data_IF_741139178944
#
_entry.id   IF_741139178944
#
_cell.length_a   1.000
_cell.length_b   1.000
_cell.length_c   1.000
_cell.angle_alpha   90.00
_cell.angle_beta   90.00
_cell.angle_gamma   90.00
#
_symmetry.space_group_name_H-M   'P 1'
#
loop_
_entity.id
_entity.type
_entity.pdbx_description
1 polymer ?
#
# COMPACT_ATOMS: atom_id res chain seq x y z
N UNK A 1 6.36 21.53 -6.98
CA UNK A 1 4.67 21.07 -6.54
C UNK A 1 4.72 20.04 -5.88
N UNK A 2 4.47 19.82 -4.94
CA UNK A 2 4.61 18.41 -4.03
C UNK A 2 3.07 17.68 -4.49
N UNK A 3 3.27 16.79 -5.45
CA UNK A 3 2.20 15.75 -6.06
C UNK A 3 2.05 14.75 -4.62
N UNK A 4 0.56 14.85 -4.54
CA UNK A 4 0.30 14.62 -2.99
C UNK A 4 0.34 12.79 -3.97
N UNK A 5 0.16 12.17 -2.72
CA UNK A 5 -0.41 10.44 -3.51
C UNK A 5 -1.81 10.32 -3.40
N UNK A 6 -2.14 9.85 -4.62
CA UNK A 6 -3.88 9.91 -5.03
C UNK A 6 -3.95 8.34 -4.35
N UNK A 7 -4.66 9.14 -3.04
CA UNK A 7 -5.09 7.44 -2.38
C UNK A 7 -6.41 7.21 -2.81
N UNK A 8 -6.58 6.04 -3.54
CA UNK A 8 -7.91 5.48 -3.32
C UNK A 8 -8.79 4.94 -2.14
N UNK A 9 -9.98 5.46 -2.81
CA UNK A 9 -11.23 5.14 -2.00
C UNK A 9 -11.52 3.98 -1.33
N UNK A 10 -11.09 3.32 -2.45
CA UNK A 10 -11.97 1.74 -2.03
C UNK A 10 -10.96 0.82 -2.61
N UNK A 11 -10.63 -0.37 -1.84
CA UNK A 11 -9.51 -1.76 -2.55
C UNK A 11 -10.82 -2.08 -3.47
N UNK A 12 -11.79 -1.90 -4.66
CA UNK A 12 -12.38 -2.78 -5.15
C UNK A 12 -11.83 -1.97 -6.58
N UNK A 13 -12.26 -0.20 -6.47
CA UNK A 13 -12.08 0.58 -7.55
C UNK A 13 -10.15 0.80 -7.92
N UNK A 14 -9.46 0.39 -6.65
CA UNK A 14 -7.95 0.24 -6.68
C UNK A 14 -7.72 -1.00 -7.27
N UNK A 15 -8.29 -2.28 -7.48
CA UNK A 15 -7.95 -3.20 -8.28
C UNK A 15 -8.99 -3.04 -9.74
N UNK A 16 -9.69 -2.28 -9.63
CA UNK A 16 -10.15 -2.06 -11.52
C UNK A 16 -8.80 -1.16 -12.14
N UNK A 17 -8.16 -0.07 -11.59
CA UNK A 17 -7.45 0.86 -11.91
C UNK A 17 -6.28 -0.07 -11.87
N UNK A 18 -6.02 -1.33 -11.21
CA UNK A 18 -4.57 -2.04 -11.13
C UNK A 18 -4.55 -2.95 -12.65
N UNK A 19 -5.77 -3.42 -12.54
CA UNK A 19 -6.00 -4.02 -13.72
C UNK A 19 -5.91 -3.54 -15.26
N UNK A 20 -6.97 -2.40 -15.26
CA UNK A 20 -6.62 -1.29 -16.08
C UNK A 20 -5.02 -0.71 -16.52
N UNK A 21 -4.35 -0.38 -15.24
CA UNK A 21 -2.87 0.24 -15.51
C UNK A 21 -1.87 -1.16 -15.54
N UNK A 22 -2.15 -2.37 -15.41
CA UNK A 22 -1.14 -3.41 -15.05
C UNK A 22 -0.36 -3.00 -13.79
N UNK A 23 -1.16 -2.42 -12.90
CA UNK A 23 -0.14 -2.06 -11.69
C UNK A 23 -0.66 -2.96 -10.29
N UNK A 24 0.15 -2.95 -8.81
CA UNK A 24 -0.31 -3.42 -8.18
C UNK A 24 -1.45 -2.40 -7.13
N UNK A 25 -1.99 -3.33 -5.94
CA UNK A 25 -2.48 -2.12 -4.66
C UNK A 25 -1.98 -2.59 -4.02
N UNK A 26 -1.57 -1.37 -3.57
CA UNK A 26 -1.06 -1.12 -2.04
C UNK A 26 -1.98 -0.49 -1.43
N UNK A 27 -2.00 -1.22 0.07
CA UNK A 27 -2.91 -1.06 1.34
C UNK A 27 -2.82 -0.87 2.42
N UNK A 28 -2.70 0.74 2.80
CA UNK A 28 -1.85 1.05 4.18
C UNK A 28 -2.82 1.04 5.24
N UNK A 29 -2.38 0.31 5.72
CA UNK A 29 -3.57 0.62 7.18
C UNK A 29 -2.98 1.52 8.42
N UNK A 30 -3.61 2.72 8.69
CA UNK A 30 -3.40 3.40 9.70
C UNK A 30 -4.06 4.33 10.09
N UNK A 31 -3.68 5.17 11.26
CA UNK A 31 -4.81 5.49 12.35
C UNK A 31 -4.13 7.12 12.15
N UNK A 32 -5.51 7.92 12.45
CA UNK A 32 -5.31 9.51 12.65
C UNK A 32 -4.25 9.22 14.46
N UNK A 33 -4.80 8.56 15.19
CA UNK A 33 -4.62 8.48 16.63
C UNK A 33 -3.41 7.89 16.11
N UNK A 34 -2.44 7.75 16.00
CA UNK A 34 -1.38 6.94 16.03
C UNK A 34 0.06 7.85 15.55
N UNK A 35 1.33 7.85 16.16
CA UNK A 35 2.88 8.76 16.32
C UNK A 35 3.06 8.00 15.48
N UNK A 36 3.66 6.63 15.17
CA UNK A 36 4.28 6.20 14.27
C UNK A 36 3.75 6.68 12.72
N UNK A 37 2.10 6.12 12.70
CA UNK A 37 1.79 6.72 11.23
C UNK A 37 2.00 8.22 10.93
N UNK A 38 2.07 9.08 12.00
CA UNK A 38 2.35 10.53 11.75
C UNK A 38 3.48 10.55 11.32
N UNK A 39 4.30 10.03 11.97
CA UNK A 39 6.23 9.44 11.54
C UNK A 39 6.21 8.71 9.73
N UNK A 40 5.71 7.95 9.63
CA UNK A 40 5.30 7.10 8.25
C UNK A 40 4.93 8.36 7.33
N UNK A 41 4.35 8.90 7.59
CA UNK A 41 3.44 9.68 6.53
C UNK A 41 4.60 11.16 6.40
N UNK A 42 5.00 11.49 7.40
CA UNK A 42 6.51 12.45 7.24
C UNK A 42 7.37 12.49 6.93
N UNK A 43 8.12 11.09 7.09
CA UNK A 43 9.23 10.57 6.41
C UNK A 43 9.42 9.58 5.79
N UNK A 44 8.51 8.86 5.48
CA UNK A 44 8.43 7.86 4.22
C UNK A 44 7.45 8.17 3.16
N UNK A 45 6.11 8.44 3.51
CA UNK A 45 5.38 9.11 2.42
C UNK A 45 5.82 10.58 1.53
N UNK A 46 6.51 11.40 2.76
CA UNK A 46 6.88 12.38 1.94
C UNK A 46 7.76 12.43 1.08
N UNK A 47 8.64 11.57 0.79
CA UNK A 47 9.56 11.00 0.13
C UNK A 47 9.14 10.83 -0.91
N UNK A 48 9.98 11.69 -2.35
CA UNK A 48 9.25 12.28 -3.94
C UNK A 48 9.41 10.69 -4.80
N UNK A 49 10.86 10.23 -3.94
CA UNK A 49 10.87 8.87 -4.70
C UNK A 49 10.04 7.89 -4.64
N UNK A 50 9.61 7.55 -2.92
CA UNK A 50 8.59 7.05 -2.75
C UNK A 50 7.09 6.80 -3.43
N UNK A 51 7.16 8.66 -3.33
CA UNK A 51 5.69 9.18 -4.24
C UNK A 51 5.74 8.63 -5.45
N UNK A 52 6.45 8.96 -6.23
CA UNK A 52 6.53 8.68 -7.89
C UNK A 52 6.52 6.79 -8.10
N UNK A 53 7.34 6.44 -7.18
CA UNK A 53 7.50 5.00 -7.13
C UNK A 53 5.88 3.96 -6.98
N UNK A 54 5.37 4.73 -6.03
CA UNK A 54 4.13 4.59 -5.92
C UNK A 54 3.02 4.38 -7.20
N UNK A 55 3.11 5.62 -7.33
CA UNK A 55 2.15 6.51 -8.52
C UNK A 55 2.35 5.25 -9.98
N UNK A 56 3.68 5.16 -10.30
CA UNK A 56 3.81 4.22 -11.44
C UNK A 56 3.16 3.40 -11.49
N UNK A 57 3.76 2.59 -10.49
CA UNK A 57 3.98 0.88 -10.48
C UNK A 57 2.75 0.42 -9.58
N UNK A 58 2.07 1.36 -8.86
CA UNK A 58 0.82 0.88 -7.46
C UNK A 58 0.20 1.71 -7.64
N UNK A 59 -1.61 1.27 -7.08
CA UNK A 59 -2.47 2.06 -6.70
C UNK A 59 -2.67 1.98 -5.50
N UNK A 60 -2.55 3.25 -4.29
CA UNK A 60 -2.36 3.14 -2.73
C UNK A 60 -3.61 3.40 -2.73
N UNK A 61 -4.09 2.73 -1.47
CA UNK A 61 -5.20 2.79 -0.55
C UNK A 61 -5.05 3.29 0.62
N UNK A 62 -5.52 3.93 1.33
CA UNK A 62 -5.23 4.05 3.04
C UNK A 62 -6.75 3.58 3.48
N UNK A 63 -6.53 2.37 4.73
CA UNK A 63 -7.85 2.56 5.60
C UNK A 63 -7.32 3.18 6.86
N UNK A 64 -8.35 3.60 7.31
CA UNK A 64 -8.16 4.56 8.60
C UNK A 64 -8.78 3.50 9.85
N UNK A 65 -8.08 2.82 10.93
CA UNK A 65 -9.22 2.67 12.02
C UNK A 65 -10.24 4.04 12.58
N UNK A 66 -11.47 2.64 12.69
CA UNK A 66 -12.58 3.81 13.32
C UNK A 66 -13.50 3.31 11.76
N UNK A 67 -13.18 4.21 11.01
CA UNK A 67 -14.08 4.13 9.58
C UNK A 67 -14.01 3.34 8.96
N UNK A 68 -12.62 2.15 8.89
CA UNK A 68 -12.51 0.95 8.33
C UNK A 68 -12.09 -0.12 8.91
N UNK A 69 -12.74 -0.17 9.85
CA UNK A 69 -12.57 -1.02 11.16
C UNK A 69 -12.92 -2.36 10.80
N UNK A 70 -13.85 -2.70 10.04
CA UNK A 70 -13.74 -4.10 9.07
C UNK A 70 -13.02 -4.42 8.77
N UNK A 71 -12.24 -3.43 7.92
CA UNK A 71 -11.91 -4.07 7.24
C UNK A 71 -9.95 -4.88 7.76
N UNK A 72 -9.88 -3.87 9.08
CA UNK A 72 -8.81 -4.00 9.90
C UNK A 72 -8.93 -5.63 10.54
N UNK A 73 -10.34 -5.92 11.08
CA UNK A 73 -10.34 -6.95 11.62
C UNK A 73 -10.46 -8.05 10.23
N UNK A 74 -11.14 -7.69 9.21
CA UNK A 74 -10.77 -8.58 8.20
C UNK A 74 -9.58 -9.60 7.46
N UNK A 75 -8.56 -8.65 7.76
CA UNK A 75 -7.47 -8.63 7.53
C UNK A 75 -6.63 -8.90 8.86
N UNK A 76 -7.03 -9.16 10.07
CA UNK A 76 -6.37 -9.30 11.05
C UNK A 76 -5.03 -8.26 11.61
N UNK A 77 -5.36 -7.60 11.16
CA UNK A 77 -3.95 -6.27 11.56
C UNK A 77 -4.28 -5.61 12.81
N UNK A 78 -3.34 -6.44 13.51
CA UNK A 78 -4.15 -5.90 15.01
C UNK A 78 -2.69 -4.51 15.26
N UNK A 79 -1.68 -4.70 14.70
CA UNK A 79 -0.88 -3.47 14.98
C UNK A 79 -0.81 -2.59 13.39
N UNK A 80 -0.55 -1.16 13.94
CA UNK A 80 -0.58 -0.10 12.79
C UNK A 80 1.10 0.54 13.06
N UNK A 81 1.64 1.32 12.63
CA UNK A 81 1.39 1.00 10.61
C UNK A 81 1.14 -0.42 9.93
N UNK A 82 0.55 -1.10 9.37
CA UNK A 82 0.13 -1.79 8.43
C UNK A 82 0.10 -1.54 6.80
N UNK A 83 1.23 -2.57 6.03
CA UNK A 83 0.84 -1.97 4.32
C UNK A 83 1.02 -3.41 3.88
N UNK A 84 -0.36 -4.08 3.14
CA UNK A 84 -0.56 -5.24 2.17
C UNK A 84 -0.47 -4.47 0.93
N UNK A 85 0.41 -5.89 0.24
CA UNK A 85 0.31 -5.27 -1.40
C UNK A 85 -0.65 -6.32 -2.14
N UNK A 86 -1.71 -6.00 -2.65
CA UNK A 86 -2.72 -7.03 -3.44
C UNK A 86 -2.09 -7.32 -5.08
N UNK A 87 -2.29 -7.88 -5.87
CA UNK A 87 -2.10 -8.13 -7.25
C UNK A 87 -3.60 -7.27 -7.85
N UNK A 88 -3.59 -7.34 -9.63
CA UNK A 88 -4.87 -6.43 -9.90
C UNK A 88 -6.08 -8.00 -10.16
N UNK A 89 -5.72 -9.09 -10.04
CA UNK A 89 -6.58 -10.02 -9.16
C UNK A 89 -7.11 -10.23 -7.91
N UNK A 90 -6.49 -9.58 -6.91
CA UNK A 90 -7.16 -9.08 -5.47
C UNK A 90 -6.69 -10.03 -4.35
N UNK A 91 -5.70 -10.83 -4.99
CA UNK A 91 -4.30 -11.73 -4.42
C UNK A 91 -3.04 -10.98 -3.38
N UNK A 92 -3.34 -11.13 -2.44
CA UNK A 92 -2.27 -10.96 -1.26
C UNK A 92 -1.14 -11.19 -1.65
N UNK A 93 -0.25 -10.78 -2.10
CA UNK A 93 1.22 -10.48 -2.65
C UNK A 93 2.26 -10.59 -1.46
N UNK A 94 1.98 -9.49 -0.70
CA UNK A 94 3.41 -9.41 0.27
C UNK A 94 2.24 -8.49 2.04
N UNK A 95 2.52 -8.74 3.18
CA UNK A 95 1.93 -8.47 3.58
C UNK A 95 3.14 -7.82 4.69
N UNK A 96 3.14 -6.47 5.26
CA UNK A 96 3.88 -6.19 6.29
C UNK A 96 3.44 -5.13 7.51
N UNK A 97 4.04 -6.02 8.56
CA UNK A 97 2.94 -4.82 9.85
C UNK A 97 4.66 -4.10 10.03
N UNK A 98 4.36 -2.80 10.71
CA UNK A 98 5.17 -1.88 11.24
C UNK A 98 5.54 -1.02 10.53
N UNK A 99 6.20 0.17 11.46
CA UNK A 99 6.99 1.35 10.39
C UNK A 99 8.15 0.84 9.59
N UNK A 100 8.11 1.63 8.72
CA UNK A 100 9.56 1.31 7.47
C UNK A 100 10.01 2.38 7.14
N UNK A 101 11.25 3.01 7.03
CA UNK A 101 11.95 4.24 6.20
C UNK A 101 11.99 4.12 4.96
N UNK A 102 11.89 5.15 4.36
CA UNK A 102 11.41 4.80 2.60
C UNK A 102 12.32 3.98 1.86
N UNK A 103 13.37 4.00 2.29
CA UNK A 103 14.69 2.69 1.63
C UNK A 103 14.26 1.51 1.29
N UNK A 104 14.10 1.16 2.63
CA UNK A 104 13.68 -0.08 2.75
C UNK A 104 12.16 -0.42 2.33
N UNK A 105 11.53 0.66 2.57
CA UNK A 105 9.78 0.71 1.70
C UNK A 105 10.02 0.35 0.68
N UNK A 106 10.86 1.36 -0.07
CA UNK A 106 11.03 0.85 -1.83
C UNK A 106 11.23 -0.76 -2.19
N UNK A 107 12.47 -1.13 -1.42
CA UNK A 107 12.88 -2.63 -1.60
C UNK A 107 11.97 -3.19 -1.09
N UNK A 108 10.75 -3.30 -0.33
CA UNK A 108 9.68 -4.34 -0.02
C UNK A 108 8.75 -4.05 -1.11
N UNK A 109 8.43 -3.06 -1.79
CA UNK A 109 7.39 -3.16 -2.78
C UNK A 109 8.61 -3.21 -4.34
N UNK A 110 9.68 -3.10 -4.26
CA UNK A 110 10.05 -4.33 -5.48
C UNK A 110 9.97 -5.16 -5.62
N UNK A 111 10.11 -5.97 -4.18
CA UNK A 111 10.25 -7.52 -3.71
C UNK A 111 9.20 -8.10 -3.93
N UNK A 112 7.73 -7.19 -3.64
CA UNK A 112 5.80 -7.49 -3.64
C UNK A 112 6.07 -7.58 -5.48
N UNK A 113 6.13 -6.53 -6.19
CA UNK A 113 6.59 -6.33 -7.65
C UNK A 113 6.87 -7.66 -8.30
N UNK A 114 8.24 -7.91 -7.88
CA UNK A 114 8.51 -8.77 -8.34
C UNK A 114 7.99 -10.09 -8.27
N UNK A 115 7.60 -10.56 -7.37
CA UNK A 115 6.51 -11.68 -7.10
C UNK A 115 5.54 -12.10 -7.97
N UNK A 116 4.90 -10.60 -7.60
CA UNK A 116 3.65 -10.14 -8.69
C UNK A 116 3.84 -10.88 -10.10
N UNK A 117 4.95 -10.23 -10.29
CA UNK A 117 5.02 -10.58 -11.84
C UNK A 117 5.66 -12.16 -12.18
N UNK A 118 5.96 -13.07 -11.27
CA UNK A 118 6.27 -14.40 -11.33
C UNK A 118 5.58 -15.36 -11.37
N UNK A 119 4.52 -14.66 -10.48
CA UNK A 119 2.61 -15.33 -10.22
C UNK A 119 2.17 -15.02 -11.37
N UNK A 120 2.10 -14.07 -12.32
CA UNK A 120 0.76 -13.81 -13.04
C UNK A 120 2.21 -14.75 -14.32
N UNK A 121 3.07 -14.67 -14.39
CA UNK A 121 3.82 -15.79 -15.72
C UNK A 121 3.18 -17.09 -15.21
N UNK A 122 3.09 -17.59 -14.12
CA UNK A 122 2.66 -18.95 -14.17
C UNK A 122 1.34 -19.65 -13.95
N UNK A 123 0.49 -18.95 -14.54
CA UNK A 123 -1.03 -18.93 -14.23
C UNK A 123 -1.76 -19.03 -15.71
#
# INVERSE_FOLDING_TARGET
>A
MAEEIVWGKSLRSALEQARTGNKLVLVAFLSRECEACIKMNKCTLITESVREYIKKYFVPVKYESGKDSDQFMRFGVTEKPAVIVFDSAGNEILRKIGYFEPGIFIEKLEKARKKAAHKAVRQ
#
